data_IF_097491895381
#
_entry.id   IF_097491895381
#
_cell.length_a   1.000
_cell.length_b   1.000
_cell.length_c   1.000
_cell.angle_alpha   90.00
_cell.angle_beta   90.00
_cell.angle_gamma   90.00
#
_symmetry.space_group_name_H-M   'P 1'
#
loop_
_entity.id
_entity.type
_entity.pdbx_description
1 polymer ?
#
# COMPACT_ATOMS: atom_id res chain seq x y z
N UNK A 1 -18.60 18.45 19.04
CA UNK A 1 -18.06 17.27 18.33
C UNK A 1 -17.77 17.41 16.83
N UNK A 2 -17.90 18.64 16.15
CA UNK A 2 -16.84 18.66 14.62
C UNK A 2 -15.19 18.80 15.10
N UNK A 3 -15.05 19.25 16.02
CA UNK A 3 -13.17 19.77 16.68
C UNK A 3 -12.64 18.42 16.30
N UNK A 4 -13.22 17.07 16.83
CA UNK A 4 -12.85 16.15 17.16
C UNK A 4 -12.67 14.85 15.87
N UNK A 5 -13.64 15.51 14.85
CA UNK A 5 -13.55 14.87 13.72
C UNK A 5 -12.68 15.09 12.83
N UNK A 6 -12.23 16.39 12.39
CA UNK A 6 -10.60 17.13 11.67
C UNK A 6 -9.58 16.53 12.34
N UNK A 7 -9.15 16.37 13.46
CA UNK A 7 -8.25 15.99 14.19
C UNK A 7 -7.69 14.78 14.59
N UNK A 8 -8.77 13.84 13.95
CA UNK A 8 -8.85 12.32 13.54
C UNK A 8 -8.18 11.84 12.05
N UNK A 9 -8.15 12.86 11.35
CA UNK A 9 -7.98 12.93 9.95
C UNK A 9 -6.64 13.10 9.49
N UNK A 10 -6.37 14.38 10.89
CA UNK A 10 -4.43 15.04 10.55
C UNK A 10 -3.76 13.97 11.78
N UNK A 11 -4.19 13.24 12.31
CA UNK A 11 -3.47 12.21 13.05
C UNK A 11 -3.32 11.02 12.31
N UNK A 12 -4.21 10.34 11.19
CA UNK A 12 -3.47 9.47 10.07
C UNK A 12 -2.73 9.81 9.46
N UNK A 13 -2.51 11.22 8.75
CA UNK A 13 -1.76 12.10 7.65
C UNK A 13 -0.41 12.67 8.93
N UNK A 14 -0.30 12.76 10.05
CA UNK A 14 0.62 13.02 11.18
C UNK A 14 1.85 11.71 11.47
N UNK A 15 0.85 10.70 11.79
CA UNK A 15 1.40 9.54 11.46
C UNK A 15 2.01 8.56 10.28
N UNK A 16 1.39 8.90 9.07
CA UNK A 16 1.86 8.59 7.87
C UNK A 16 3.31 9.18 7.11
N UNK A 17 2.92 10.75 7.54
CA UNK A 17 4.77 11.57 7.47
C UNK A 17 5.32 11.51 8.54
N UNK A 18 5.20 11.18 9.77
CA UNK A 18 6.62 10.61 10.12
C UNK A 18 6.99 9.63 10.50
N UNK A 19 5.85 8.26 10.20
CA UNK A 19 6.65 7.02 9.05
C UNK A 19 7.24 6.87 8.41
N UNK A 20 6.66 8.03 7.19
CA UNK A 20 7.55 8.07 6.07
C UNK A 20 9.04 8.69 6.33
N UNK A 21 9.47 9.83 6.74
CA UNK A 21 10.60 10.56 7.62
C UNK A 21 11.08 9.34 8.37
N UNK A 22 10.77 8.69 9.28
CA UNK A 22 11.22 7.68 9.91
C UNK A 22 12.00 6.72 8.88
N UNK A 23 11.64 5.68 7.91
CA UNK A 23 11.56 5.02 7.37
C UNK A 23 12.64 5.65 5.99
N UNK A 24 12.64 6.74 5.70
CA UNK A 24 13.65 7.60 4.65
C UNK A 24 14.52 8.41 5.32
N UNK A 25 14.42 8.43 6.39
CA UNK A 25 15.32 9.62 7.06
C UNK A 25 16.69 9.69 6.53
N UNK A 26 17.63 8.45 5.95
CA UNK A 26 18.71 8.57 5.29
C UNK A 26 18.93 10.11 4.71
N UNK A 27 19.24 11.30 5.14
CA UNK A 27 19.09 12.57 4.24
C UNK A 27 20.59 12.53 3.68
N UNK A 28 21.64 12.27 4.15
CA UNK A 28 22.88 12.26 3.26
C UNK A 28 22.89 11.23 2.41
N UNK A 29 22.09 10.40 1.52
CA UNK A 29 21.81 9.87 0.75
C UNK A 29 21.45 10.70 -0.41
N UNK A 30 20.25 11.66 -0.21
CA UNK A 30 20.66 12.22 -0.93
C UNK A 30 20.86 13.79 -1.51
N UNK A 31 22.14 14.00 -0.20
CA UNK A 31 23.28 14.41 -0.74
C UNK A 31 24.44 14.26 -1.74
N UNK A 32 24.58 12.87 -0.98
CA UNK A 32 25.97 12.23 -1.95
C UNK A 32 25.54 11.28 -3.04
N UNK A 33 23.74 11.26 -3.60
CA UNK A 33 23.61 10.71 -4.44
C UNK A 33 23.85 8.74 -4.53
N UNK A 34 24.13 8.38 -3.28
CA UNK A 34 24.36 7.18 -2.50
C UNK A 34 23.18 6.61 -2.02
N UNK A 35 23.05 5.37 -2.20
CA UNK A 35 21.88 4.42 -1.44
C UNK A 35 22.36 4.03 -0.20
N UNK A 36 22.01 3.98 0.64
CA UNK A 36 22.38 3.52 1.97
C UNK A 36 22.51 2.03 1.83
N UNK A 37 23.52 1.77 2.30
CA UNK A 37 23.91 0.40 2.71
C UNK A 37 24.38 0.15 4.25
N UNK A 38 23.95 0.46 5.20
CA UNK A 38 23.72 -0.14 6.50
C UNK A 38 23.04 -0.98 6.73
N UNK A 39 23.18 -2.05 7.99
CA UNK A 39 22.50 -2.81 8.82
C UNK A 39 20.89 -2.94 8.81
N UNK A 40 20.39 -1.45 8.89
CA UNK A 40 18.99 -1.11 9.10
C UNK A 40 18.26 -1.92 7.46
N UNK A 41 18.99 -1.62 6.52
CA UNK A 41 18.96 -1.87 4.97
C UNK A 41 18.08 -3.39 5.04
N UNK A 42 18.44 -4.24 5.87
CA UNK A 42 18.42 -5.73 6.27
C UNK A 42 16.99 -5.58 6.50
N UNK A 43 16.44 -4.85 7.20
CA UNK A 43 14.99 -4.78 8.05
C UNK A 43 13.97 -4.23 7.08
N UNK A 44 12.92 -5.18 7.24
CA UNK A 44 11.92 -4.57 5.55
C UNK A 44 10.67 -4.04 6.76
N UNK A 45 10.40 -3.08 5.67
CA UNK A 45 9.07 -2.40 6.66
C UNK A 45 8.05 -2.76 5.80
N UNK A 46 6.77 -2.33 6.69
CA UNK A 46 5.58 -3.09 5.91
C UNK A 46 4.98 -2.31 5.03
N UNK A 47 5.41 -1.44 4.71
CA UNK A 47 4.95 -0.40 3.52
C UNK A 47 5.69 -0.42 2.33
N UNK A 48 5.25 -0.26 1.05
CA UNK A 48 5.90 -0.10 -0.63
C UNK A 48 6.87 1.13 0.03
N UNK A 49 8.30 0.74 0.28
CA UNK A 49 9.27 1.46 0.53
C UNK A 49 10.42 1.10 -0.56
N UNK A 50 10.68 1.85 -1.40
CA UNK A 50 11.95 1.28 -2.39
C UNK A 50 13.08 1.29 -1.79
N UNK A 51 13.96 0.13 -1.94
CA UNK A 51 15.41 0.19 -1.13
C UNK A 51 16.28 0.78 -2.38
N UNK A 52 16.15 1.15 -3.70
CA UNK A 52 16.81 2.20 -4.31
C UNK A 52 16.69 3.65 -3.57
N UNK A 53 16.26 3.88 -3.13
CA UNK A 53 15.60 5.39 -2.82
C UNK A 53 17.00 5.54 -1.89
N UNK A 54 17.38 6.69 -1.72
CA UNK A 54 18.78 6.94 -1.54
C UNK A 54 18.09 7.63 -0.06
N UNK A 55 17.74 7.84 0.64
CA UNK A 55 17.19 8.09 1.58
C UNK A 55 16.52 6.77 2.60
N UNK A 56 16.49 5.39 2.17
CA UNK A 56 15.63 4.24 2.35
C UNK A 56 16.46 3.85 3.52
N UNK A 57 16.14 3.77 4.81
CA UNK A 57 16.74 2.93 6.16
C UNK A 57 16.24 1.45 5.89
N UNK A 58 15.34 1.23 5.42
CA UNK A 58 14.36 -0.40 5.44
C UNK A 58 14.14 -0.74 4.21
N UNK A 59 14.23 -1.97 3.65
CA UNK A 59 13.67 -2.41 2.74
C UNK A 59 12.15 -2.57 2.46
N UNK A 60 11.90 -2.39 1.21
CA UNK A 60 10.38 -3.39 0.98
C UNK A 60 10.38 -4.18 1.04
N UNK A 61 9.32 -5.48 1.62
CA UNK A 61 9.32 -6.60 1.55
C UNK A 61 8.50 -7.39 0.40
N UNK A 62 7.94 -6.45 -0.70
CA UNK A 62 8.27 -7.51 -1.86
C UNK A 62 9.26 -6.95 -2.67
N UNK A 63 10.03 -6.41 -2.59
CA UNK A 63 11.65 -6.41 -3.19
C UNK A 63 12.39 -7.56 -2.76
N UNK A 64 12.83 -7.81 -1.45
CA UNK A 64 13.26 -8.30 -0.94
C UNK A 64 12.88 -9.99 -1.31
N UNK A 65 11.45 -10.14 -1.06
CA UNK A 65 11.09 -11.42 -1.41
C UNK A 65 11.22 -11.41 -2.92
N UNK A 66 11.18 -10.90 -3.96
CA UNK A 66 11.92 -11.14 -5.24
C UNK A 66 13.45 -11.16 -4.93
N UNK A 67 14.29 -10.49 -4.76
CA UNK A 67 15.64 -10.53 -4.58
C UNK A 67 16.19 -11.62 -4.12
N UNK A 68 15.60 -12.62 -3.28
CA UNK A 68 15.68 -13.96 -2.65
C UNK A 68 15.41 -15.05 -4.15
N UNK A 69 14.67 -15.02 -4.44
CA UNK A 69 13.84 -16.07 -5.65
C UNK A 69 15.18 -15.99 -6.72
N UNK A 70 15.08 -14.36 -7.28
CA UNK A 70 15.86 -13.95 -8.37
C UNK A 70 17.23 -14.85 -8.56
N UNK A 71 18.13 -14.91 -7.27
CA UNK A 71 19.36 -15.06 -6.97
C UNK A 71 19.93 -16.57 -7.77
N UNK A 72 20.86 -16.93 -7.84
CA UNK A 72 21.62 -18.12 -8.74
C UNK A 72 20.96 -19.10 -7.65
N UNK A 73 20.93 -19.54 -6.56
CA UNK A 73 20.44 -20.42 -5.45
C UNK A 73 18.95 -19.88 -4.81
N UNK A 74 17.71 -19.77 -5.66
CA UNK A 74 16.67 -19.65 -4.94
C UNK A 74 16.15 -19.77 -3.48
N UNK A 75 16.94 -19.18 -2.82
CA UNK A 75 15.96 -19.46 -1.26
C UNK A 75 14.58 -19.14 -1.08
N UNK A 76 13.91 -19.70 -0.14
CA UNK A 76 12.93 -19.43 -0.03
C UNK A 76 13.25 -18.29 1.36
N UNK A 77 12.55 -16.95 1.21
CA UNK A 77 12.71 -15.95 1.89
C UNK A 77 11.58 -15.74 3.43
N UNK A 78 11.77 -17.24 4.06
CA UNK A 78 11.35 -17.00 5.47
C UNK A 78 11.32 -15.82 6.53
N UNK A 79 11.75 -15.23 6.15
CA UNK A 79 11.98 -13.90 7.46
C UNK A 79 10.93 -13.13 6.52
N UNK A 80 11.12 -12.81 5.36
CA UNK A 80 10.49 -11.87 4.35
C UNK A 80 8.79 -12.09 4.70
N UNK A 81 8.62 -13.80 4.14
CA UNK A 81 7.32 -14.42 4.53
C UNK A 81 6.61 -14.71 5.78
N UNK A 82 7.42 -14.63 7.09
CA UNK A 82 6.83 -14.08 8.50
C UNK A 82 6.68 -13.15 8.94
N UNK A 83 7.52 -12.58 8.28
CA UNK A 83 7.52 -10.68 8.50
C UNK A 83 5.91 -10.08 7.58
N UNK A 84 5.42 -10.90 6.32
CA UNK A 84 4.30 -10.54 5.46
C UNK A 84 3.19 -10.84 6.38
N UNK A 85 3.34 -12.16 6.77
CA UNK A 85 2.05 -12.98 7.56
C UNK A 85 1.85 -12.03 8.97
N UNK A 86 3.13 -12.07 9.48
CA UNK A 86 3.08 -11.37 11.26
C UNK A 86 2.19 -10.00 10.52
N UNK A 87 2.35 -8.92 10.07
CA UNK A 87 2.24 -7.50 9.73
C UNK A 87 0.83 -8.08 8.82
N UNK A 88 0.56 -8.56 8.09
CA UNK A 88 -0.96 -9.46 7.85
C UNK A 88 -1.80 -9.37 9.14
N UNK A 89 -1.27 -10.56 9.34
CA UNK A 89 -2.38 -11.13 10.81
C UNK A 89 -2.76 -10.06 11.88
N UNK A 90 -1.86 -9.47 12.10
CA UNK A 90 -1.75 -8.05 13.49
C UNK A 90 -2.66 -7.17 12.23
N UNK A 91 -2.17 -6.46 11.42
CA UNK A 91 -2.71 -5.20 11.19
C UNK A 91 -3.13 -5.16 9.68
N UNK A 92 -3.59 -6.39 9.10
CA UNK A 92 -3.78 -6.49 7.13
C UNK A 92 -3.42 -5.09 6.36
N UNK A 93 -4.86 -4.43 6.04
CA UNK A 93 -4.67 -3.07 4.91
C UNK A 93 -4.64 -2.07 6.15
N UNK A 94 -4.27 -2.09 7.35
CA UNK A 94 -4.00 -0.73 7.78
C UNK A 94 -2.71 -0.02 7.86
N UNK A 95 -1.82 -1.01 7.63
CA UNK A 95 -0.27 -0.70 6.75
C UNK A 95 -0.59 -0.10 5.73
N UNK A 96 -1.09 -0.57 4.71
CA UNK A 96 -1.64 0.58 3.54
C UNK A 96 -2.37 1.80 3.55
N UNK A 97 -3.31 1.89 5.23
CA UNK A 97 -3.74 3.47 4.59
C UNK A 97 -2.80 4.38 6.07
N UNK A 98 -1.62 3.94 6.86
CA UNK A 98 -1.27 4.78 7.59
C UNK A 98 0.39 4.19 7.26
N UNK A 99 0.77 3.40 7.21
CA UNK A 99 2.45 3.15 7.33
C UNK A 99 2.83 3.18 5.80
N UNK A 100 2.19 3.15 4.63
CA UNK A 100 2.35 2.91 3.39
C UNK A 100 3.11 4.33 2.59
N UNK A 101 4.56 4.86 2.53
CA UNK A 101 4.94 5.85 1.66
C UNK A 101 4.57 6.24 0.77
N UNK A 102 4.42 5.22 -0.27
CA UNK A 102 3.95 5.72 -1.67
C UNK A 102 2.00 5.00 -1.63
N UNK A 103 1.48 5.47 -0.63
CA UNK A 103 0.46 6.06 0.09
C UNK A 103 0.16 7.06 -0.16
N UNK A 104 1.19 7.69 1.11
CA UNK A 104 0.83 8.95 1.43
C UNK A 104 1.23 9.81 -0.08
N UNK A 105 2.22 9.56 -1.02
CA UNK A 105 2.11 10.20 -2.48
C UNK A 105 1.07 10.72 -3.18
N UNK A 106 0.04 9.48 -2.89
CA UNK A 106 -1.19 8.99 -3.61
C UNK A 106 -2.18 10.03 -3.02
N UNK A 107 -1.98 9.67 -2.05
CA UNK A 107 -3.57 10.61 -0.87
C UNK A 107 -3.02 12.24 -0.99
N UNK A 108 -1.57 12.61 -1.37
CA UNK A 108 -1.29 14.12 -1.59
C UNK A 108 -1.66 14.45 -3.08
N UNK A 109 -1.51 13.88 -3.61
CA UNK A 109 -1.64 14.09 -5.31
C UNK A 109 -2.98 14.11 -5.41
N UNK A 110 -4.13 13.15 -4.78
CA UNK A 110 -5.53 13.11 -5.15
C UNK A 110 -5.92 14.61 -4.14
N UNK A 111 -5.25 15.63 -3.05
CA UNK A 111 -5.77 16.42 -2.77
C UNK A 111 -5.84 17.79 -3.81
N UNK A 112 -5.04 17.35 -4.90
CA UNK A 112 -4.67 18.69 -6.24
C UNK A 112 -6.13 18.60 -6.20
N UNK A 113 -6.79 20.14 -6.67
CA UNK A 113 -7.80 20.23 -7.20
C UNK A 113 -8.11 20.43 -9.08
N UNK A 114 -7.66 19.11 -9.69
CA UNK A 114 -7.78 19.36 -10.32
C UNK A 114 -9.32 18.06 -11.24
N UNK A 115 -10.22 19.31 -11.85
CA UNK A 115 -11.24 18.90 -12.27
C UNK A 115 -11.70 17.79 -12.38
N UNK A 116 -12.90 16.88 -12.20
CA UNK A 116 -14.07 16.02 -11.76
C UNK A 116 -12.78 15.25 -11.15
N UNK A 117 -12.97 14.50 -10.02
CA UNK A 117 -12.32 13.74 -9.01
C UNK A 117 -13.58 12.27 -9.74
N UNK A 118 -13.45 10.86 -9.82
CA UNK A 118 -14.26 9.98 -10.29
C UNK A 118 -13.31 9.08 -8.68
N UNK A 119 -14.25 8.32 -7.83
CA UNK A 119 -13.59 7.62 -7.04
C UNK A 119 -13.69 6.19 -7.55
N UNK A 120 -14.29 5.86 -8.49
CA UNK A 120 -14.40 4.78 -9.43
C UNK A 120 -13.68 4.48 -11.07
N UNK A 121 -12.90 4.02 -11.86
CA UNK A 121 -12.73 4.11 -12.77
C UNK A 121 -13.87 2.98 -13.78
N UNK A 122 -14.01 2.72 -14.85
CA UNK A 122 -14.94 1.90 -15.36
C UNK A 122 -14.74 0.55 -15.22
N UNK A 123 -15.28 -0.66 -15.42
CA UNK A 123 -14.75 -1.94 -14.82
C UNK A 123 -14.84 -2.21 -13.32
N UNK A 124 -14.06 -1.13 -12.38
CA UNK A 124 -14.00 -1.46 -11.00
C UNK A 124 -13.63 -2.73 -10.32
N UNK A 125 -14.62 -3.58 -10.94
CA UNK A 125 -14.57 -5.13 -9.83
C UNK A 125 -13.74 -6.10 -10.73
N UNK A 126 -13.62 -5.38 -11.82
CA UNK A 126 -12.29 -6.35 -12.51
C UNK A 126 -10.85 -5.77 -12.34
N UNK A 127 -11.01 -4.54 -12.78
CA UNK A 127 -9.66 -4.11 -12.58
C UNK A 127 -9.23 -4.45 -11.07
N UNK A 128 -9.85 -4.65 -9.81
CA UNK A 128 -9.79 -4.85 -8.25
C UNK A 128 -8.82 -6.34 -8.12
N UNK A 129 -9.07 -7.04 -9.39
CA UNK A 129 -8.73 -8.47 -9.39
C UNK A 129 -7.37 -8.52 -10.06
N UNK A 130 -7.42 -7.61 -11.18
CA UNK A 130 -5.84 -7.20 -11.84
C UNK A 130 -4.49 -7.56 -10.53
N UNK A 131 -4.42 -6.78 -9.22
CA UNK A 131 -3.27 -6.94 -8.61
C UNK A 131 -3.26 -8.11 -7.67
N UNK A 132 -4.37 -8.86 -7.91
CA UNK A 132 -4.11 -10.41 -7.71
C UNK A 132 -3.42 -11.51 -8.89
N UNK A 133 -3.03 -10.72 -9.79
CA UNK A 133 -2.64 -11.19 -10.93
C UNK A 133 -1.48 -10.69 -11.02
N UNK A 134 -1.39 -9.75 -10.36
CA UNK A 134 0.03 -8.71 -10.71
C UNK A 134 1.09 -9.67 -9.65
N UNK A 135 0.30 -10.14 -8.25
CA UNK A 135 0.61 -10.89 -7.41
C UNK A 135 1.31 -12.11 -7.67
N UNK A 136 0.52 -12.72 -8.27
CA UNK A 136 0.86 -14.23 -8.84
C UNK A 136 1.12 -13.94 -9.75
N UNK A 137 1.34 -13.76 -10.92
CA UNK A 137 1.86 -13.32 -12.33
C UNK A 137 3.69 -13.20 -11.76
N UNK A 138 3.51 -11.54 -11.49
CA UNK A 138 4.60 -10.89 -11.55
C UNK A 138 5.61 -11.42 -10.12
N UNK A 139 5.13 -10.89 -9.00
CA UNK A 139 5.79 -11.28 -7.64
C UNK A 139 6.03 -12.98 -7.69
N UNK A 140 5.33 -13.75 -8.23
CA UNK A 140 5.49 -15.27 -7.71
C UNK A 140 6.36 -16.14 -9.18
N UNK A 141 5.29 -15.98 -10.10
CA UNK A 141 5.54 -17.52 -11.09
C UNK A 141 6.93 -16.72 -12.15
N UNK A 142 6.67 -15.70 -12.62
CA UNK A 142 7.50 -14.90 -13.38
C UNK A 142 9.20 -15.28 -12.73
N UNK A 143 9.47 -14.25 -11.47
CA UNK A 143 11.05 -15.04 -10.58
C UNK A 143 11.07 -16.28 -10.61
N UNK A 144 10.58 -17.20 -10.13
CA UNK A 144 10.69 -18.71 -9.92
C UNK A 144 10.80 -19.87 -11.29
N UNK A 145 10.03 -19.34 -12.48
CA UNK A 145 9.87 -19.96 -14.43
C UNK A 145 10.96 -19.40 -14.56
N UNK A 146 11.02 -18.23 -14.87
CA UNK A 146 11.48 -17.24 -16.15
C UNK A 146 13.05 -17.07 -15.62
N UNK A 147 14.36 -17.82 -16.06
CA UNK A 147 15.59 -17.35 -15.87
C UNK A 147 16.30 -16.67 -17.43
N UNK A 148 16.91 -15.73 -17.12
CA UNK A 148 18.11 -15.91 -18.26
C UNK A 148 18.97 -17.01 -18.17
N UNK A 149 18.78 -17.36 -20.01
CA UNK A 149 19.60 -18.82 -20.22
C UNK A 149 21.10 -18.27 -20.06
N UNK A 150 21.14 -17.24 -20.09
CA UNK A 150 23.19 -17.19 -20.29
C UNK A 150 23.17 -16.69 -19.36
N UNK A 151 22.79 -16.17 -17.87
CA UNK A 151 23.17 -16.25 -16.58
C UNK A 151 23.06 -17.01 -15.85
N UNK A 152 21.58 -17.92 -15.91
CA UNK A 152 20.92 -18.47 -14.56
C UNK A 152 20.36 -18.03 -13.78
N UNK A 153 20.08 -16.65 -13.44
CA UNK A 153 19.36 -15.91 -12.65
C UNK A 153 18.15 -15.18 -13.53
N UNK A 154 17.06 -15.03 -12.41
CA UNK A 154 15.78 -14.50 -13.19
C UNK A 154 15.89 -12.98 -12.76
N UNK A 155 15.16 -12.25 -12.84
CA UNK A 155 14.42 -10.77 -12.92
C UNK A 155 13.71 -10.49 -11.48
N UNK A 156 13.69 -9.87 -10.82
CA UNK A 156 12.44 -9.07 -9.91
C UNK A 156 11.49 -8.79 -10.82
N UNK A 157 10.72 -9.26 -11.78
CA UNK A 157 9.86 -9.10 -12.38
C UNK A 157 8.96 -7.64 -12.39
N UNK A 158 8.54 -7.67 -11.28
CA UNK A 158 7.21 -6.81 -10.71
C UNK A 158 8.39 -5.42 -10.63
N UNK A 159 9.35 -5.03 -9.88
CA UNK A 159 10.02 -4.21 -9.66
C UNK A 159 10.69 -3.60 -10.89
N UNK A 160 11.23 -4.46 -11.66
CA UNK A 160 11.68 -4.05 -12.92
C UNK A 160 10.95 -3.52 -14.07
N UNK A 161 9.75 -4.33 -14.00
CA UNK A 161 8.68 -3.75 -15.09
C UNK A 161 7.50 -2.76 -14.67
N UNK A 162 6.96 -3.31 -13.29
CA UNK A 162 5.58 -2.11 -13.26
C UNK A 162 5.87 -1.10 -11.81
N UNK A 163 6.66 -1.51 -11.01
CA UNK A 163 6.42 -0.73 -9.31
C UNK A 163 6.88 0.97 -9.60
N UNK A 164 5.82 1.80 -9.94
CA UNK A 164 6.11 3.00 -10.09
C UNK A 164 6.73 3.57 -8.71
N UNK A 165 6.86 2.98 -7.22
CA UNK A 165 7.80 3.57 -5.88
C UNK A 165 9.23 3.47 -6.22
N UNK A 166 9.57 2.32 -7.32
CA UNK A 166 10.93 2.72 -7.31
C UNK A 166 11.41 3.58 -8.62
N UNK A 167 10.59 3.92 -9.51
CA UNK A 167 10.74 4.52 -10.49
C UNK A 167 10.84 5.95 -10.06
N UNK A 168 9.74 6.18 -8.98
CA UNK A 168 9.57 7.57 -8.04
C UNK A 168 11.01 7.87 -6.94
N UNK A 169 11.44 6.94 -6.25
CA UNK A 169 12.00 7.26 -5.17
C UNK A 169 13.31 6.86 -5.72
N UNK A 170 13.79 5.69 -6.77
CA UNK A 170 15.00 4.99 -7.01
C UNK A 170 15.48 6.10 -8.18
N UNK A 171 14.37 5.58 -8.81
CA UNK A 171 15.08 6.17 -10.87
C UNK A 171 15.48 7.79 -10.65
N UNK A 172 14.17 8.31 -10.55
CA UNK A 172 14.41 9.88 -10.71
C UNK A 172 14.92 10.29 -9.61
N UNK A 173 15.16 9.83 -8.82
CA UNK A 173 15.83 10.82 -7.60
C UNK A 173 17.35 10.59 -7.89
N UNK A 174 17.83 9.06 -8.18
CA UNK A 174 19.36 8.69 -8.44
C UNK A 174 19.43 9.53 -9.84
N UNK A 175 19.25 9.29 -10.82
CA UNK A 175 19.37 10.04 -11.99
C UNK A 175 19.52 11.20 -12.26
N UNK A 176 18.42 11.98 -10.76
CA UNK A 176 18.62 13.91 -10.84
C UNK A 176 19.80 14.24 -10.41
N UNK A 177 20.38 13.10 -9.47
CA UNK A 177 21.28 13.34 -8.51
C UNK A 177 22.65 13.10 -9.35
N UNK A 178 22.83 11.68 -9.88
CA UNK A 178 23.97 11.54 -10.72
C UNK A 178 24.13 11.74 -12.24
N UNK A 179 25.08 12.40 -12.62
CA UNK A 179 25.27 12.50 -14.23
C UNK A 179 25.42 11.54 -14.71
N UNK A 180 26.29 10.32 -14.43
CA UNK A 180 26.98 9.37 -15.02
C UNK A 180 25.87 8.02 -14.84
N UNK A 181 24.78 8.29 -14.14
CA UNK A 181 23.66 7.37 -14.54
C UNK A 181 22.74 7.58 -15.36
N UNK A 182 22.54 8.90 -16.21
CA UNK A 182 21.96 9.49 -17.33
C UNK A 182 22.26 8.72 -18.67
N UNK A 183 23.42 8.71 -18.39
CA UNK A 183 23.80 7.27 -19.93
C UNK A 183 23.15 6.13 -20.11
N UNK A 184 23.33 5.52 -18.67
CA UNK A 184 22.55 4.42 -18.90
C UNK A 184 20.78 4.16 -18.47
N UNK A 185 20.04 5.81 -18.67
CA UNK A 185 18.72 5.01 -18.84
C UNK A 185 18.20 4.73 -20.27
N UNK A 186 18.09 4.18 -20.24
CA UNK A 186 17.41 2.85 -21.72
C UNK A 186 15.86 2.95 -21.68
N UNK A 187 15.42 2.43 -22.76
CA UNK A 187 13.75 1.89 -22.90
C UNK A 187 13.29 1.55 -21.87
N UNK A 188 13.84 1.07 -20.58
CA UNK A 188 13.16 0.55 -19.70
C UNK A 188 12.94 1.46 -18.40
N UNK A 189 13.69 2.27 -18.64
CA UNK A 189 13.40 3.78 -17.64
C UNK A 189 12.41 4.57 -18.23
N UNK A 190 12.34 4.64 -19.66
CA UNK A 190 11.21 5.46 -20.49
C UNK A 190 9.76 4.81 -20.41
N UNK A 191 9.82 3.49 -20.11
CA UNK A 191 8.53 2.93 -20.09
C UNK A 191 8.29 3.21 -18.50
N UNK A 192 9.41 2.93 -17.52
CA UNK A 192 8.65 3.18 -15.99
C UNK A 192 8.06 4.51 -15.67
N UNK A 193 9.12 5.56 -16.54
CA UNK A 193 8.29 6.69 -16.41
C UNK A 193 6.95 7.02 -16.82
N UNK A 194 6.70 6.68 -18.04
CA UNK A 194 5.57 6.91 -18.75
C UNK A 194 4.55 6.36 -17.55
N UNK A 195 4.77 5.28 -17.02
CA UNK A 195 3.93 4.98 -16.29
C UNK A 195 3.37 4.94 -14.76
N UNK A 196 4.52 5.58 -14.45
CA UNK A 196 4.45 6.56 -13.44
C UNK A 196 3.96 7.86 -13.46
N UNK A 197 3.53 8.33 -14.79
CA UNK A 197 3.53 9.56 -15.30
C UNK A 197 1.99 9.43 -15.20
N UNK A 198 1.69 8.26 -16.19
CA UNK A 198 -0.17 8.01 -16.16
C UNK A 198 -0.19 7.81 -14.43
N UNK A 199 0.13 7.01 -13.88
CA UNK A 199 -0.33 6.55 -12.14
C UNK A 199 -0.32 7.80 -11.53
N UNK A 200 0.76 9.18 -11.67
CA UNK A 200 0.17 10.68 -11.44
C UNK A 200 -0.83 10.82 -11.41
N UNK A 201 -1.18 11.40 -12.89
CA UNK A 201 -2.58 11.91 -13.65
C UNK A 201 -3.72 11.39 -13.32
N UNK A 202 -3.92 9.99 -12.64
CA UNK A 202 -4.60 9.14 -12.71
C UNK A 202 -4.98 9.03 -10.91
N UNK A 203 -3.71 9.39 -9.95
CA UNK A 203 -3.76 9.52 -8.88
C UNK A 203 -4.93 11.05 -8.37
N UNK A 204 -4.52 11.61 -9.24
CA UNK A 204 -5.22 13.29 -9.36
C UNK A 204 -6.70 13.24 -9.36
N UNK A 205 -7.09 12.74 -10.51
CA UNK A 205 -8.25 11.95 -10.51
C UNK A 205 -9.13 11.12 -9.67
N UNK A 206 -8.41 9.68 -9.54
CA UNK A 206 -8.80 8.75 -8.58
C UNK A 206 -8.28 8.95 -7.05
N UNK A 207 -8.70 7.94 -5.95
CA UNK A 207 -8.38 7.97 -5.14
C UNK A 207 -7.55 6.59 -5.10
N UNK A 208 -6.35 6.91 -4.74
CA UNK A 208 -5.32 5.61 -4.50
C UNK A 208 -5.30 4.49 -5.64
N UNK A 209 -5.07 4.95 -6.87
CA UNK A 209 -5.31 3.64 -8.35
C UNK A 209 -4.49 2.60 -7.93
N UNK A 210 -3.34 2.84 -7.83
CA UNK A 210 -2.19 1.94 -7.70
C UNK A 210 -2.96 0.90 -6.48
N UNK A 211 -2.74 1.37 -5.43
CA UNK A 211 -3.50 0.31 -4.27
C UNK A 211 -4.39 -0.32 -4.32
N UNK A 212 -5.43 0.19 -5.44
CA UNK A 212 -7.20 -0.53 -5.44
C UNK A 212 -6.62 -1.88 -6.47
N UNK A 213 -5.72 -1.24 -7.70
CA UNK A 213 -5.55 -1.95 -9.02
C UNK A 213 -4.49 -2.64 -8.94
N UNK A 214 -3.32 -2.14 -8.92
CA UNK A 214 -1.93 -3.14 -9.35
C UNK A 214 -0.74 -3.20 -8.18
N UNK A 215 -1.41 -3.00 -6.84
CA UNK A 215 -0.28 -3.18 -5.42
C UNK A 215 -0.22 -4.95 -5.28
N UNK A 216 1.08 -5.41 -5.45
CA UNK A 216 0.43 -6.90 -5.23
C UNK A 216 0.72 -6.79 -3.68
N UNK A 217 1.20 -6.19 -2.72
CA UNK A 217 1.25 -5.86 -1.18
C UNK A 217 -0.21 -5.13 -0.84
N UNK A 218 -0.73 -4.60 -1.36
CA UNK A 218 -2.37 -4.41 -1.13
C UNK A 218 -3.10 -5.68 -0.98
N UNK A 219 -2.58 -6.40 -2.45
CA UNK A 219 -3.52 -8.08 -2.72
C UNK A 219 -3.31 -8.42 -1.54
N UNK A 220 -2.31 -8.74 -0.65
CA UNK A 220 -1.30 -9.50 -0.07
C UNK A 220 -2.34 -9.12 1.54
N UNK A 221 -2.12 -8.47 1.78
CA UNK A 221 -2.47 -7.82 2.84
C UNK A 221 -4.45 -7.73 2.86
N UNK A 222 -5.07 -7.97 1.91
CA UNK A 222 -5.95 -7.75 1.51
C UNK A 222 -6.87 -8.98 1.33
N UNK A 223 -6.29 -10.01 2.18
CA UNK A 223 -6.33 -11.94 2.09
C UNK A 223 -6.75 -11.96 3.31
N UNK A 224 -5.42 -11.36 4.70
CA UNK A 224 -5.58 -11.08 5.51
C UNK A 224 -6.99 -10.25 6.08
N UNK A 225 -7.30 -8.47 5.87
CA UNK A 225 -7.92 -8.00 6.41
C UNK A 225 -9.16 -8.29 7.00
N UNK A 226 -9.72 -9.92 6.87
CA UNK A 226 -11.09 -9.89 7.04
C UNK A 226 -10.48 -10.68 8.62
N UNK A 227 -9.38 -11.08 8.57
CA UNK A 227 -9.36 -12.13 9.93
C UNK A 227 -8.27 -11.36 10.70
N UNK A 228 -7.56 -10.36 10.46
CA UNK A 228 -6.67 -9.32 11.09
C UNK A 228 -7.30 -8.82 12.14
N UNK A 229 -6.31 -8.94 13.34
CA UNK A 229 -6.91 -8.37 14.78
C UNK A 229 -7.13 -6.87 15.00
N UNK A 230 -6.32 -6.19 14.32
CA UNK A 230 -6.95 -4.85 14.44
C UNK A 230 -8.22 -4.43 13.33
N UNK A 231 -9.22 -4.44 13.94
CA UNK A 231 -10.68 -4.38 12.54
C UNK A 231 -11.51 -3.56 13.87
N UNK A 232 -12.21 -2.59 12.51
CA UNK A 232 -12.91 -1.69 12.89
C UNK A 232 -14.21 -2.38 13.66
N UNK A 233 -15.01 -2.15 14.37
CA UNK A 233 -16.26 -2.59 14.47
C UNK A 233 -17.34 -2.04 14.26
N UNK A 234 -18.47 -2.62 14.43
CA UNK A 234 -19.65 -2.29 13.95
C UNK A 234 -21.01 -2.65 14.42
N UNK A 235 -21.68 -1.83 14.78
CA UNK A 235 -22.67 -2.17 16.18
C UNK A 235 -23.98 -2.03 15.46
N UNK A 236 -24.83 -3.16 14.91
CA UNK A 236 -26.38 -3.26 14.15
C UNK A 236 -27.45 -2.39 14.82
N UNK A 237 -27.23 -2.50 16.47
CA UNK A 237 -28.25 -1.90 16.94
C UNK A 237 -28.71 -0.26 17.16
N UNK A 238 -27.25 0.34 17.11
CA UNK A 238 -27.30 1.67 16.93
C UNK A 238 -27.20 2.20 15.50
N UNK A 239 -27.22 1.54 14.15
CA UNK A 239 -27.16 1.79 12.79
C UNK A 239 -28.35 2.21 12.38
N UNK A 240 -28.69 3.58 11.97
CA UNK A 240 -29.84 3.96 11.22
C UNK A 240 -29.93 3.97 10.08
N UNK A 241 -29.15 3.50 9.66
CA UNK A 241 -29.11 2.87 7.64
C UNK A 241 -29.10 4.08 7.05
N UNK A 242 -28.54 5.13 7.55
CA UNK A 242 -28.70 6.87 6.74
C UNK A 242 -27.27 6.21 5.51
N UNK A 243 -26.56 5.64 5.31
CA UNK A 243 -25.94 5.44 4.02
C UNK A 243 -24.51 6.51 4.38
N UNK A 244 -24.32 7.65 5.47
CA UNK A 244 -23.03 8.30 5.52
C UNK A 244 -22.10 7.73 5.56
N UNK A 245 -21.87 6.56 5.66
CA UNK A 245 -20.69 5.76 5.86
C UNK A 245 -19.98 5.40 4.46
N UNK A 246 -20.68 4.66 3.32
CA UNK A 246 -20.69 4.42 2.27
C UNK A 246 -20.45 5.50 1.20
N UNK A 247 -21.00 6.75 1.47
CA UNK A 247 -20.60 8.04 0.64
C UNK A 247 -19.30 8.29 1.08
N UNK A 248 -18.89 8.31 2.20
CA UNK A 248 -18.03 9.28 2.81
C UNK A 248 -16.24 7.93 2.55
N UNK A 249 -16.70 6.63 1.90
CA UNK A 249 -15.68 5.54 1.76
C UNK A 249 -14.80 6.43 0.39
N UNK A 250 -13.76 6.52 0.40
CA UNK A 250 -12.33 6.69 -0.58
C UNK A 250 -12.35 5.48 -1.52
N UNK A 251 -12.75 4.02 -0.93
CA UNK A 251 -12.24 2.96 -1.18
C UNK A 251 -13.52 2.11 -2.31
N UNK A 252 -14.81 3.25 -1.97
CA UNK A 252 -16.09 2.75 -2.37
C UNK A 252 -16.50 1.08 -2.13
N UNK A 253 -16.70 1.06 -0.98
CA UNK A 253 -17.00 -0.31 -0.10
C UNK A 253 -18.83 0.12 0.16
N UNK A 254 -18.97 -1.35 0.12
CA UNK A 254 -20.68 -1.61 0.92
C UNK A 254 -20.81 -1.35 2.01
N UNK A 255 -20.70 -0.32 3.02
CA UNK A 255 -20.63 -0.14 4.04
C UNK A 255 -22.36 -0.15 4.23
N UNK A 256 -22.58 -0.29 5.83
CA UNK A 256 -21.53 -1.04 6.36
C UNK A 256 -20.96 -2.29 6.88
N UNK A 257 -21.53 -3.05 5.98
CA UNK A 257 -21.33 -5.04 5.88
C UNK A 257 -20.34 -4.81 4.90
N UNK A 258 -19.54 -4.16 4.76
CA UNK A 258 -18.23 -4.30 3.89
C UNK A 258 -16.75 -3.52 4.74
N UNK A 259 -17.73 -3.28 5.98
CA UNK A 259 -16.21 -2.98 6.96
C UNK A 259 -15.81 -3.97 7.38
N UNK A 260 -14.24 -3.55 7.29
CA UNK A 260 -12.79 -4.72 7.49
C UNK A 260 -12.88 -5.90 5.92
N UNK A 261 -13.35 -5.37 4.85
CA UNK A 261 -13.34 -6.43 3.69
C UNK A 261 -11.95 -6.36 3.23
N UNK A 262 -12.01 -7.08 2.26
CA UNK A 262 -10.70 -7.14 1.45
C UNK A 262 -9.79 -5.57 1.03
N UNK A 263 -11.11 -4.86 0.75
CA UNK A 263 -10.29 -3.29 0.25
C UNK A 263 -10.32 -1.93 1.01
N UNK A 264 -10.62 -2.46 2.62
CA UNK A 264 -10.51 -1.74 3.61
C UNK A 264 -9.52 -1.17 3.99
N UNK A 265 -8.82 0.11 3.93
CA UNK A 265 -7.75 0.67 4.07
C UNK A 265 -7.55 0.89 5.59
N UNK A 266 -8.84 0.84 6.49
CA UNK A 266 -9.07 1.30 7.88
C UNK A 266 -8.75 2.84 7.68
N UNK A 267 -8.86 3.65 6.95
CA UNK A 267 -8.76 5.23 7.48
C UNK A 267 -9.81 6.25 8.04
N UNK A 268 -10.71 5.39 8.91
CA UNK A 268 -11.55 5.95 9.68
C UNK A 268 -12.49 7.02 9.12
N UNK A 269 -12.47 6.98 7.72
CA UNK A 269 -13.32 8.22 7.35
C UNK A 269 -15.02 7.60 7.51
N UNK A 270 -15.32 6.47 7.54
CA UNK A 270 -16.90 6.08 8.12
C UNK A 270 -17.04 6.24 9.39
N UNK A 271 -16.74 5.52 10.12
CA UNK A 271 -16.44 6.21 11.59
C UNK A 271 -16.75 7.39 12.08
N UNK A 272 -16.17 8.62 11.01
CA UNK A 272 -15.91 9.89 11.30
C UNK A 272 -17.74 10.45 10.46
N UNK A 273 -17.70 10.08 9.65
CA UNK A 273 -18.98 10.46 9.37
C UNK A 273 -20.49 9.17 10.00
N UNK A 274 -20.33 8.60 10.66
CA UNK A 274 -21.43 7.83 11.55
C UNK A 274 -21.99 9.15 12.34
N UNK A 275 -23.02 8.87 11.91
CA UNK A 275 -23.82 10.17 13.04
C UNK A 275 -24.31 9.61 14.97
N UNK A 276 -24.34 8.31 15.04
CA UNK A 276 -24.43 7.09 15.71
C UNK A 276 -23.50 6.40 16.80
N UNK A 277 -22.49 7.18 16.09
CA UNK A 277 -21.11 6.00 16.04
C UNK A 277 -21.51 4.90 16.63
N UNK A 278 -22.04 4.05 15.34
CA UNK A 278 -22.56 2.76 15.09
C UNK A 278 -21.37 2.16 14.75
N UNK A 279 -20.16 3.39 13.95
CA UNK A 279 -19.03 2.06 13.64
C UNK A 279 -17.70 2.79 14.75
N UNK A 280 -17.07 2.06 15.33
CA UNK A 280 -16.23 2.27 16.19
C UNK A 280 -14.28 2.14 15.92
N UNK A 281 -13.28 2.65 15.84
CA UNK A 281 -12.02 2.61 16.14
C UNK A 281 -11.67 0.76 15.82
N UNK A 282 -10.61 0.54 15.50
CA UNK A 282 -10.42 -0.93 15.73
C UNK A 282 -9.48 -1.03 17.35
N UNK A 283 -9.07 0.07 17.42
CA UNK A 283 -7.95 -0.05 18.99
C UNK A 283 -8.99 0.24 19.73
N UNK A 284 -10.29 0.45 19.75
CA UNK A 284 -11.19 0.75 20.56
C UNK A 284 -12.38 -0.81 20.77
N UNK A 285 -12.12 -1.87 20.54
CA UNK A 285 -12.38 -3.07 20.83
C UNK A 285 -12.43 -3.05 22.19
N UNK A 286 -13.58 -2.58 22.83
CA UNK A 286 -13.47 -3.22 24.01
C UNK A 286 -13.85 -4.52 24.26
N UNK A 287 -14.11 -5.79 25.17
CA UNK A 287 -13.88 -6.79 25.36
C UNK A 287 -15.77 -7.18 25.15
N UNK A 288 -16.71 -6.39 25.26
CA UNK A 288 -18.08 -6.29 24.84
C UNK A 288 -18.23 -6.62 23.47
N UNK A 289 -17.72 -6.32 22.24
CA UNK A 289 -18.03 -6.82 21.63
C UNK A 289 -17.67 -7.62 20.53
N UNK A 290 -17.16 -8.46 21.66
CA UNK A 290 -16.78 -9.87 21.36
C UNK A 290 -18.27 -10.97 21.69
N UNK A 291 -19.51 -10.32 21.83
CA UNK A 291 -20.90 -11.01 21.52
C UNK A 291 -21.34 -12.01 20.64
N UNK A 292 -21.48 -12.39 20.46
CA UNK A 292 -22.13 -13.56 19.45
C UNK A 292 -22.88 -12.97 18.53
N UNK A 293 -23.24 -13.23 17.06
CA UNK A 293 -24.15 -12.86 15.99
C UNK A 293 -25.68 -13.91 17.07
N UNK A 294 -26.11 -12.83 16.73
CA UNK A 294 -27.97 -12.83 17.32
C UNK A 294 -28.15 -13.80 16.03
N UNK A 295 -28.98 -14.51 16.91
CA UNK A 295 -29.97 -15.55 15.84
C UNK A 295 -30.58 -15.07 14.79
N UNK A 296 -30.59 -15.73 13.38
CA UNK A 296 -31.14 -15.04 12.22
C UNK A 296 -33.06 -14.85 12.85
N UNK A 297 -33.80 -14.00 12.68
CA UNK A 297 -35.26 -13.52 12.71
C UNK A 297 -35.79 -14.12 11.41
N UNK A 298 -37.13 -15.04 11.58
CA UNK A 298 -37.91 -15.48 10.16
C UNK A 298 -37.97 -14.28 9.36
#
# INVERSE_FOLDING_TARGET
>A
MAKTRKERGRLRQTVQLLWTALTNGYLAGFLKGKIYAGPLKNVCVPGLNCYSCPGALGACPVGSFQAMLTGFEPRLPLYVVGFLFAFGALLGRFVCGWLCPFGLVQDLLYKIPLGRKRLNLPGDRALRRLKYAVLALFVVILPLFVRDDLIGVSYPWFCKYICPSGTLMGGWTLLSLNENLRGAAGWLFTWKSALLIALIVLSVKSFRPFCKYLCPLGAFYGFFNRIALLRHGFDEQKCVACGRCAVSCPMTLKLPQGTNGDECIRCGRCIRACPTAALTPALKQSAAARRKPSPERP
#
